data_IF_102328990069
#
_entry.id   IF_102328990069
#
_cell.length_a   1.000
_cell.length_b   1.000
_cell.length_c   1.000
_cell.angle_alpha   90.00
_cell.angle_beta   90.00
_cell.angle_gamma   90.00
#
_symmetry.space_group_name_H-M   'P 1'
#
loop_
_entity.id
_entity.type
_entity.pdbx_description
1 polymer ?
#
# COMPACT_ATOMS: atom_id res chain seq x y z
N UNK A 1 -45.16 9.16 -67.73
CA UNK A 1 -43.83 8.82 -67.28
C UNK A 1 -43.14 9.29 -65.91
N UNK A 2 -43.41 8.35 -65.25
CA UNK A 2 -42.98 7.83 -63.81
C UNK A 2 -41.69 8.63 -63.52
N UNK A 3 -41.22 9.39 -63.08
CA UNK A 3 -39.45 9.62 -62.41
C UNK A 3 -39.62 9.12 -61.45
N UNK A 4 -38.69 8.10 -61.46
CA UNK A 4 -37.77 6.81 -59.95
C UNK A 4 -36.37 8.28 -60.05
N UNK A 5 -36.22 8.28 -58.53
CA UNK A 5 -35.40 8.84 -58.30
C UNK A 5 -34.68 8.16 -56.93
N UNK A 6 -33.26 7.57 -58.22
CA UNK A 6 -32.95 6.68 -57.13
C UNK A 6 -31.76 7.59 -56.03
N UNK A 7 -32.44 7.20 -54.51
CA UNK A 7 -31.56 7.95 -53.44
C UNK A 7 -30.31 6.69 -52.90
N UNK A 8 -29.06 7.21 -53.28
CA UNK A 8 -27.87 6.34 -53.21
C UNK A 8 -27.59 6.80 -51.72
N UNK A 9 -27.55 6.17 -50.70
CA UNK A 9 -27.36 6.08 -49.26
C UNK A 9 -26.44 6.14 -49.46
N UNK A 10 -24.68 7.40 -49.31
CA UNK A 10 -23.36 6.89 -48.71
C UNK A 10 -23.37 6.60 -47.01
N UNK A 11 -23.51 5.28 -46.82
CA UNK A 11 -23.33 5.17 -45.77
C UNK A 11 -21.43 5.45 -45.55
N UNK A 12 -21.05 6.38 -44.92
CA UNK A 12 -20.04 6.85 -44.49
C UNK A 12 -19.39 5.69 -42.96
N UNK A 13 -18.76 4.61 -43.51
CA UNK A 13 -17.96 3.76 -42.69
C UNK A 13 -17.04 5.02 -42.27
N UNK A 14 -16.53 6.05 -40.99
CA UNK A 14 -16.27 6.10 -40.17
C UNK A 14 -14.81 5.32 -39.86
N UNK A 15 -14.13 4.43 -40.46
CA UNK A 15 -12.82 4.16 -40.01
C UNK A 15 -12.15 4.47 -38.80
N UNK A 16 -12.21 4.87 -37.90
CA UNK A 16 -11.31 5.18 -36.88
C UNK A 16 -9.93 4.41 -37.03
N UNK A 17 -8.98 5.32 -38.00
CA UNK A 17 -7.54 4.84 -37.96
C UNK A 17 -6.98 4.96 -36.89
N UNK A 18 -6.81 3.97 -36.03
CA UNK A 18 -5.78 4.10 -35.07
C UNK A 18 -4.03 4.67 -35.63
N UNK A 19 -3.70 5.53 -35.34
CA UNK A 19 -2.47 6.12 -35.98
C UNK A 19 -1.55 5.11 -35.24
N UNK A 20 -0.47 4.18 -36.03
CA UNK A 20 0.39 3.14 -35.18
C UNK A 20 1.96 4.54 -35.45
N UNK A 21 2.33 4.77 -34.05
CA UNK A 21 3.71 5.53 -33.41
C UNK A 21 4.90 4.25 -33.45
N UNK A 22 5.63 4.45 -33.86
CA UNK A 22 7.17 3.91 -34.06
C UNK A 22 7.83 4.42 -33.58
N UNK A 23 8.90 4.36 -32.58
CA UNK A 23 9.89 4.42 -31.95
C UNK A 23 10.99 4.80 -33.16
N UNK A 24 11.74 5.42 -33.26
CA UNK A 24 12.75 5.52 -34.35
C UNK A 24 14.40 5.72 -33.96
N UNK A 25 14.63 5.87 -32.73
CA UNK A 25 15.91 5.71 -31.97
C UNK A 25 15.35 5.76 -30.35
N UNK A 26 16.63 5.30 -29.67
CA UNK A 26 16.35 5.58 -28.40
C UNK A 26 15.86 6.74 -27.60
N UNK A 27 15.12 7.03 -26.33
CA UNK A 27 14.81 8.10 -25.65
C UNK A 27 13.66 8.24 -25.14
N UNK A 28 13.91 9.43 -24.18
CA UNK A 28 12.95 9.29 -23.71
C UNK A 28 10.58 9.44 -24.28
N UNK A 29 9.82 8.73 -23.97
CA UNK A 29 8.58 8.80 -24.32
C UNK A 29 7.92 10.15 -24.59
N UNK A 30 8.39 11.02 -23.93
CA UNK A 30 7.90 12.75 -23.94
C UNK A 30 8.63 13.43 -24.99
N UNK A 31 9.85 12.66 -25.23
CA UNK A 31 10.64 13.62 -26.31
C UNK A 31 10.62 13.08 -27.90
N UNK A 32 9.17 14.09 -28.75
CA UNK A 32 9.33 13.78 -30.09
C UNK A 32 10.09 13.46 -30.96
N UNK A 33 11.71 13.63 -30.50
CA UNK A 33 12.34 13.55 -31.17
C UNK A 33 12.17 11.35 -31.43
N UNK A 34 12.18 11.15 -30.02
CA UNK A 34 12.27 9.51 -30.06
C UNK A 34 10.75 8.68 -31.06
N UNK A 35 10.07 9.08 -31.40
CA UNK A 35 9.21 8.80 -32.67
C UNK A 35 8.88 9.23 -34.26
N UNK A 36 8.97 8.09 -35.12
CA UNK A 36 8.64 8.32 -36.31
C UNK A 36 7.61 9.61 -36.58
N UNK A 37 8.15 10.19 -37.15
CA UNK A 37 6.87 11.68 -37.48
C UNK A 37 7.00 12.85 -36.56
N UNK A 38 7.60 12.56 -35.17
CA UNK A 38 8.11 13.68 -34.56
C UNK A 38 6.68 13.87 -33.71
N UNK A 39 5.57 13.20 -33.52
CA UNK A 39 4.51 13.17 -32.44
C UNK A 39 4.74 12.25 -31.26
N UNK A 40 4.36 12.52 -30.26
CA UNK A 40 4.65 11.85 -29.01
C UNK A 40 3.59 10.91 -29.19
N UNK A 41 3.11 9.47 -28.84
CA UNK A 41 2.06 8.62 -28.57
C UNK A 41 1.00 9.60 -27.58
N UNK A 42 -0.27 8.93 -27.73
CA UNK A 42 -1.25 9.66 -26.83
C UNK A 42 -2.00 8.52 -26.55
N UNK A 43 -3.28 8.62 -25.73
CA UNK A 43 -4.34 7.22 -25.51
C UNK A 43 -5.07 6.37 -26.94
N UNK A 44 -5.04 7.43 -27.87
CA UNK A 44 -5.48 6.50 -28.97
C UNK A 44 -4.66 5.99 -29.75
N UNK A 45 -3.42 6.16 -29.61
CA UNK A 45 -2.62 5.36 -30.37
C UNK A 45 -2.28 4.00 -30.40
N UNK A 46 -1.96 3.19 -31.14
CA UNK A 46 -0.93 1.74 -31.11
C UNK A 46 0.52 2.08 -31.19
N UNK A 47 0.93 1.83 -30.18
CA UNK A 47 2.46 2.20 -30.08
C UNK A 47 3.67 1.32 -29.89
N UNK A 48 4.27 1.01 -30.98
CA UNK A 48 5.28 0.30 -31.14
C UNK A 48 7.03 0.50 -30.61
N UNK A 49 7.20 -0.46 -30.24
CA UNK A 49 8.67 0.16 -29.17
C UNK A 49 9.59 -0.99 -29.92
N UNK A 50 10.38 -0.41 -31.08
CA UNK A 50 11.42 -0.89 -31.92
C UNK A 50 13.21 -0.32 -31.46
N UNK A 51 13.07 0.28 -30.39
CA UNK A 51 14.31 0.74 -29.81
C UNK A 51 13.86 1.28 -28.40
N UNK A 52 15.16 1.45 -27.32
CA UNK A 52 15.20 1.22 -25.87
C UNK A 52 14.33 2.63 -25.43
N UNK A 53 13.22 2.67 -24.99
CA UNK A 53 12.33 4.13 -24.45
C UNK A 53 12.17 3.69 -22.76
N UNK A 54 12.50 5.18 -21.91
CA UNK A 54 12.27 5.63 -20.64
C UNK A 54 11.37 6.40 -20.87
N UNK A 55 10.11 5.78 -19.84
CA UNK A 55 8.88 6.60 -19.51
C UNK A 55 8.97 7.27 -18.17
N UNK A 56 9.00 8.24 -18.15
CA UNK A 56 9.58 8.87 -17.15
C UNK A 56 8.60 10.45 -16.55
N UNK A 57 7.44 10.05 -17.26
CA UNK A 57 6.08 10.75 -17.29
C UNK A 57 4.97 10.18 -17.28
N UNK A 58 3.80 10.63 -17.05
CA UNK A 58 2.34 10.07 -17.04
C UNK A 58 2.42 10.59 -18.73
N UNK A 59 2.18 8.77 -19.54
CA UNK A 59 2.01 8.61 -20.78
C UNK A 59 0.58 7.71 -20.68
N UNK A 60 0.25 7.26 -22.26
CA UNK A 60 -0.31 6.76 -22.64
C UNK A 60 -0.59 5.77 -23.79
N UNK A 61 -1.08 5.08 -24.21
CA UNK A 61 -1.62 4.08 -25.24
C UNK A 61 -3.00 3.57 -25.54
N UNK A 62 -2.99 3.19 -26.81
CA UNK A 62 -4.32 2.51 -26.99
C UNK A 62 -4.09 0.99 -26.86
N UNK A 63 -2.82 0.45 -27.96
CA UNK A 63 -2.22 -0.63 -27.56
C UNK A 63 -0.41 -0.62 -27.76
N UNK A 64 -0.03 -1.30 -27.17
CA UNK A 64 1.31 -1.24 -26.98
C UNK A 64 2.23 -2.44 -27.36
N UNK A 65 2.79 -2.57 -28.10
CA UNK A 65 3.81 -3.62 -28.98
C UNK A 65 5.36 -3.25 -28.75
N UNK A 66 5.91 -3.91 -27.90
CA UNK A 66 7.65 -3.85 -27.67
C UNK A 66 8.04 -5.46 -28.33
N UNK A 67 9.34 -4.78 -28.95
CA UNK A 67 9.62 -5.58 -30.75
C UNK A 67 10.92 -6.44 -29.44
N UNK A 68 11.27 -7.73 -30.10
CA UNK A 68 12.53 -8.23 -29.76
C UNK A 68 13.48 -7.55 -30.25
N UNK A 69 14.12 -7.48 -28.44
CA UNK A 69 15.68 -6.64 -28.29
C UNK A 69 15.14 -5.48 -28.54
N UNK A 70 14.18 -4.61 -27.85
CA UNK A 70 13.83 -3.43 -27.22
C UNK A 70 13.35 -3.22 -25.70
N UNK A 71 13.80 -2.04 -24.95
CA UNK A 71 13.45 -2.25 -23.63
C UNK A 71 12.55 -1.20 -23.83
N UNK A 72 11.05 -1.16 -23.02
CA UNK A 72 10.48 0.13 -22.40
C UNK A 72 10.83 -0.08 -20.95
N UNK A 73 11.39 0.90 -20.26
CA UNK A 73 11.66 1.08 -18.80
C UNK A 73 10.56 2.46 -18.50
N UNK A 74 9.61 1.47 -17.58
CA UNK A 74 9.19 2.72 -16.41
C UNK A 74 9.79 3.14 -15.55
N UNK A 75 10.41 4.62 -15.33
CA UNK A 75 11.05 4.64 -14.09
C UNK A 75 10.36 5.12 -13.05
N UNK A 76 10.38 5.29 -11.40
CA UNK A 76 10.44 5.64 -10.86
C UNK A 76 9.22 7.04 -10.62
N UNK A 77 9.37 7.98 -12.03
CA UNK A 77 8.14 9.11 -11.66
C UNK A 77 7.70 8.56 -13.32
N UNK A 78 7.57 7.15 -14.06
CA UNK A 78 6.87 7.24 -14.83
C UNK A 78 5.78 6.35 -15.11
N UNK A 79 4.79 6.44 -15.56
CA UNK A 79 3.43 6.13 -15.08
C UNK A 79 2.78 5.78 -16.96
N UNK A 80 2.56 5.08 -17.06
CA UNK A 80 1.86 4.36 -18.66
C UNK A 80 0.70 3.34 -18.42
N UNK A 81 -0.51 4.10 -18.85
CA UNK A 81 -1.63 3.82 -19.39
C UNK A 81 -1.51 2.64 -20.58
N UNK A 82 -2.17 1.68 -20.71
CA UNK A 82 -2.55 1.09 -21.98
C UNK A 82 -3.74 0.39 -21.63
N UNK A 83 -4.77 0.87 -22.71
CA UNK A 83 -5.93 0.70 -23.01
C UNK A 83 -6.68 -0.41 -23.20
N UNK A 84 -6.12 -1.13 -23.94
CA UNK A 84 -6.64 -3.08 -24.42
C UNK A 84 -5.71 -3.58 -24.59
N UNK A 85 -4.57 -3.76 -25.81
CA UNK A 85 -3.57 -5.16 -25.78
C UNK A 85 -2.03 -4.39 -25.22
N UNK A 86 -1.54 -5.56 -24.81
CA UNK A 86 0.24 -5.24 -24.73
C UNK A 86 0.91 -6.82 -24.88
N UNK A 87 1.51 -6.43 -26.33
CA UNK A 87 2.26 -7.29 -26.83
C UNK A 87 3.72 -7.27 -26.68
N UNK A 88 4.11 -8.44 -25.50
CA UNK A 88 5.74 -8.09 -25.20
C UNK A 88 6.43 -9.04 -25.97
N UNK A 89 7.45 -8.66 -26.53
CA UNK A 89 8.57 -9.86 -27.39
C UNK A 89 9.67 -9.78 -27.08
N UNK A 90 10.08 -8.17 -26.24
CA UNK A 90 11.23 -7.93 -26.28
C UNK A 90 10.72 -7.70 -24.65
N UNK A 91 11.56 -6.40 -23.63
CA UNK A 91 11.45 -6.24 -22.73
C UNK A 91 10.87 -5.33 -21.91
N UNK A 92 9.72 -4.90 -20.44
CA UNK A 92 9.78 -4.12 -20.17
C UNK A 92 9.95 -4.04 -18.41
N UNK A 93 9.70 -2.89 -18.42
CA UNK A 93 10.99 -2.85 -16.66
C UNK A 93 9.62 -1.54 -15.96
N UNK A 94 9.33 -2.44 -14.83
CA UNK A 94 8.66 -1.21 -13.73
C UNK A 94 9.59 -1.10 -12.63
N UNK A 95 10.85 -0.06 -12.52
CA UNK A 95 11.45 0.77 -11.48
C UNK A 95 10.44 0.80 -10.29
N UNK A 96 10.92 0.11 -9.30
CA UNK A 96 10.55 0.60 -7.95
C UNK A 96 11.82 1.55 -7.30
N UNK A 97 11.71 2.27 -6.85
CA UNK A 97 12.76 2.48 -5.83
C UNK A 97 12.46 2.28 -3.63
N UNK A 98 13.51 2.77 -3.21
CA UNK A 98 12.78 2.39 -1.83
C UNK A 98 11.71 3.07 -1.43
N UNK A 99 10.42 4.31 -1.76
CA UNK A 99 9.68 5.13 -1.50
C UNK A 99 8.64 5.96 -2.70
N UNK A 100 9.50 5.20 -3.86
CA UNK A 100 8.62 5.58 -4.82
C UNK A 100 8.44 4.13 -6.22
N UNK A 101 7.47 4.41 -6.89
CA UNK A 101 7.53 3.18 -8.05
C UNK A 101 6.88 4.08 -9.01
N UNK A 102 7.34 3.84 -10.24
CA UNK A 102 7.29 3.74 -11.27
C UNK A 102 5.37 2.87 -11.90
N UNK A 103 4.48 2.88 -12.43
CA UNK A 103 3.31 2.55 -12.32
C UNK A 103 2.53 2.65 -13.79
N UNK A 104 2.65 1.03 -13.95
CA UNK A 104 1.77 0.30 -15.00
C UNK A 104 0.07 -0.23 -15.28
N UNK A 105 -0.63 0.29 -15.81
CA UNK A 105 -1.96 0.11 -15.80
C UNK A 105 -1.86 -0.77 -17.25
N UNK A 106 -2.57 -1.67 -17.10
CA UNK A 106 -3.18 -2.27 -18.54
C UNK A 106 -4.28 -2.87 -18.39
N UNK A 107 -5.09 -2.12 -18.85
CA UNK A 107 -6.54 -2.70 -19.13
C UNK A 107 -7.27 -3.45 -20.09
N UNK A 108 -7.96 -4.56 -20.22
CA UNK A 108 -8.61 -5.30 -21.14
C UNK A 108 -7.37 -6.01 -22.04
N UNK A 109 -6.08 -5.99 -21.06
CA UNK A 109 -4.78 -7.14 -21.92
C UNK A 109 -5.02 -8.19 -21.46
N UNK A 110 -4.41 -9.16 -22.19
CA UNK A 110 -4.10 -10.28 -21.91
C UNK A 110 -2.51 -10.78 -21.19
N UNK A 111 -2.70 -11.58 -20.38
CA UNK A 111 -1.22 -11.94 -19.78
C UNK A 111 0.06 -11.81 -20.66
N UNK A 112 0.92 -10.91 -20.13
CA UNK A 112 2.16 -10.51 -20.81
C UNK A 112 3.26 -10.81 -19.66
N UNK A 113 4.62 -11.01 -19.81
CA UNK A 113 5.65 -10.80 -19.54
C UNK A 113 6.27 -9.66 -18.99
N UNK A 114 6.46 -8.69 -18.14
CA UNK A 114 7.73 -7.81 -17.53
C UNK A 114 8.49 -8.31 -16.74
N UNK A 115 9.30 -7.76 -15.85
CA UNK A 115 9.89 -6.99 -14.78
C UNK A 115 9.61 -5.71 -14.10
N UNK A 116 9.18 -6.41 -12.58
CA UNK A 116 9.82 -5.55 -11.45
C UNK A 116 10.33 -5.15 -10.85
N UNK A 117 11.48 -4.07 -10.80
CA UNK A 117 12.23 -3.81 -9.85
C UNK A 117 12.07 -3.07 -8.65
N UNK A 118 12.90 -3.72 -7.55
CA UNK A 118 12.11 -2.93 -6.17
C UNK A 118 13.73 -3.07 -5.96
N UNK A 119 14.04 -1.67 -4.80
CA UNK A 119 15.09 -1.94 -3.52
C UNK A 119 14.96 -2.28 -2.38
N UNK A 120 15.55 -3.53 -1.87
CA UNK A 120 15.42 -4.32 -1.06
C UNK A 120 16.71 -3.68 0.25
N UNK A 121 16.24 -2.97 1.36
CA UNK A 121 17.41 -2.65 2.25
C UNK A 121 18.45 -3.87 2.54
N UNK A 122 19.47 -3.65 3.26
CA UNK A 122 20.42 -4.38 4.00
C UNK A 122 20.14 -4.45 5.26
N UNK A 123 20.54 -5.70 5.97
CA UNK A 123 20.06 -5.76 7.43
C UNK A 123 18.63 -5.18 7.91
N UNK A 124 17.35 -5.14 7.32
CA UNK A 124 16.43 -4.50 7.66
C UNK A 124 15.33 -5.53 6.60
N UNK A 125 14.44 -5.83 7.48
CA UNK A 125 13.10 -6.70 6.19
C UNK A 125 12.12 -5.49 6.35
N UNK A 126 11.77 -5.76 4.73
CA UNK A 126 10.83 -5.18 4.33
C UNK A 126 9.53 -6.07 3.93
N UNK A 127 8.79 -5.33 4.26
CA UNK A 127 7.12 -6.01 3.35
C UNK A 127 7.67 -5.88 2.26
N UNK A 128 7.60 -6.90 1.21
CA UNK A 128 6.67 -7.19 0.18
C UNK A 128 6.04 -7.39 -0.83
N UNK A 129 4.59 -6.63 -1.47
CA UNK A 129 4.13 -7.17 -2.43
C UNK A 129 4.72 -7.73 -3.63
N UNK A 130 4.59 -8.60 -4.58
CA UNK A 130 5.40 -9.06 -6.27
C UNK A 130 4.13 -9.06 -6.64
N UNK A 131 4.31 -7.91 -7.94
CA UNK A 131 2.94 -7.75 -8.51
C UNK A 131 2.93 -8.85 -10.24
N UNK A 132 3.73 -9.84 -10.22
CA UNK A 132 4.25 -10.60 -11.16
C UNK A 132 3.74 -12.39 -10.45
N UNK A 133 3.42 -13.14 -11.17
CA UNK A 133 2.83 -14.40 -11.10
C UNK A 133 3.98 -15.59 -11.97
N UNK A 134 4.18 -16.28 -11.19
CA UNK A 134 5.24 -17.89 -11.83
C UNK A 134 6.34 -17.85 -11.43
N UNK A 135 6.88 -17.50 -10.24
CA UNK A 135 8.15 -17.05 -9.86
C UNK A 135 8.00 -18.09 -9.00
N UNK A 136 9.40 -18.53 -8.61
CA UNK A 136 9.70 -19.43 -7.63
C UNK A 136 11.26 -18.93 -6.91
N UNK A 137 11.17 -19.33 -5.73
CA UNK A 137 11.92 -18.89 -4.82
C UNK A 137 13.26 -18.59 -5.23
N UNK A 138 14.06 -19.65 -6.33
CA UNK A 138 15.02 -19.62 -7.10
C UNK A 138 15.13 -18.42 -7.80
N UNK A 139 13.97 -17.89 -8.56
CA UNK A 139 14.17 -17.06 -9.32
C UNK A 139 13.99 -15.37 -8.37
N UNK A 140 14.20 -15.20 -7.01
CA UNK A 140 14.11 -13.99 -6.80
C UNK A 140 15.56 -14.31 -5.06
N UNK A 141 16.29 -15.45 -4.93
CA UNK A 141 17.19 -15.81 -4.28
C UNK A 141 18.63 -15.03 -3.95
N UNK A 142 18.49 -14.46 -5.62
CA UNK A 142 19.90 -14.00 -5.89
C UNK A 142 20.37 -12.93 -4.93
N UNK A 143 21.31 -12.77 -4.34
CA UNK A 143 21.87 -11.93 -3.18
C UNK A 143 21.25 -11.30 -1.90
N UNK A 144 19.69 -12.20 -1.53
CA UNK A 144 19.09 -12.28 -0.34
C UNK A 144 19.76 -12.44 0.76
N UNK A 145 19.72 -12.04 1.99
CA UNK A 145 20.71 -11.96 3.12
C UNK A 145 20.45 -13.66 3.31
N UNK A 146 21.56 -14.68 3.91
CA UNK A 146 21.05 -15.79 4.49
C UNK A 146 21.61 -16.31 5.84
N UNK A 147 21.39 -16.98 6.57
CA UNK A 147 21.97 -17.75 7.79
C UNK A 147 21.75 -18.88 7.87
N UNK A 148 22.60 -19.50 8.35
CA UNK A 148 23.12 -20.96 8.28
C UNK A 148 23.75 -21.37 7.31
N UNK A 149 23.55 -22.68 7.24
CA UNK A 149 24.40 -22.88 5.87
C UNK A 149 24.00 -24.66 5.28
N UNK A 150 23.88 -25.04 4.50
CA UNK A 150 23.27 -26.10 4.14
C UNK A 150 22.07 -26.49 3.53
N UNK A 151 21.32 -27.75 3.45
CA UNK A 151 20.30 -27.71 3.20
C UNK A 151 19.41 -26.57 3.76
N UNK A 152 19.27 -26.16 5.53
CA UNK A 152 18.67 -26.30 6.14
C UNK A 152 18.94 -24.24 6.25
N UNK A 153 19.70 -23.77 5.51
CA UNK A 153 20.47 -22.16 5.21
C UNK A 153 18.47 -21.84 4.80
N UNK A 154 18.75 -20.26 5.82
CA UNK A 154 17.48 -19.41 5.45
C UNK A 154 17.67 -19.11 4.52
N UNK A 155 17.25 -17.75 3.61
CA UNK A 155 17.06 -17.20 2.58
C UNK A 155 16.25 -16.21 3.35
N UNK A 156 16.53 -15.12 3.01
CA UNK A 156 16.00 -13.55 3.35
C UNK A 156 14.79 -13.54 2.71
N UNK A 157 13.90 -14.36 2.68
CA UNK A 157 12.43 -14.17 1.96
C UNK A 157 11.92 -15.49 2.97
N UNK A 158 10.45 -14.67 3.55
CA UNK A 158 9.47 -15.15 4.50
C UNK A 158 8.22 -14.33 4.13
N UNK A 159 7.35 -15.71 4.61
CA UNK A 159 5.47 -15.17 5.00
C UNK A 159 5.25 -15.77 5.94
N UNK A 160 4.45 -14.66 6.13
CA UNK A 160 2.76 -15.12 7.20
C UNK A 160 2.20 -16.02 6.86
N UNK A 161 2.13 -17.71 7.82
CA UNK A 161 1.37 -18.76 7.67
C UNK A 161 -0.16 -17.91 8.28
N UNK A 162 -0.98 -17.53 8.11
CA UNK A 162 -2.11 -16.96 8.98
C UNK A 162 -2.79 -18.17 9.31
N UNK A 163 -3.03 -19.10 8.54
CA UNK A 163 -3.76 -20.43 9.52
C UNK A 163 -2.96 -20.67 10.93
N UNK A 164 -1.76 -20.47 11.16
CA UNK A 164 -0.44 -21.20 12.16
C UNK A 164 0.01 -19.75 12.65
N UNK A 165 -0.62 -18.60 12.63
CA UNK A 165 0.16 -17.08 12.87
C UNK A 165 1.42 -17.47 13.34
N UNK A 166 2.42 -17.44 11.81
CA UNK A 166 4.02 -17.84 12.65
C UNK A 166 4.20 -17.33 11.24
N UNK A 167 5.65 -16.80 11.39
CA UNK A 167 6.76 -16.53 9.94
C UNK A 167 7.03 -17.84 9.92
N UNK A 168 7.21 -18.33 8.79
CA UNK A 168 7.92 -18.83 7.76
C UNK A 168 8.77 -18.65 6.99
N UNK A 169 10.10 -19.21 7.01
CA UNK A 169 11.49 -18.22 6.32
C UNK A 169 11.88 -19.70 5.51
N UNK A 170 11.52 -19.41 3.57
CA UNK A 170 12.12 -19.86 3.11
C UNK A 170 13.88 -20.68 3.64
N UNK A 171 13.88 -22.30 2.65
CA UNK A 171 15.56 -22.15 2.74
C UNK A 171 16.10 -22.74 1.43
N UNK A 172 17.02 -22.75 1.08
CA UNK A 172 17.80 -22.59 -0.15
C UNK A 172 17.91 -23.96 -0.54
N UNK A 173 16.89 -24.85 0.01
CA UNK A 173 16.34 -26.32 -0.62
C UNK A 173 15.26 -26.24 -0.97
N UNK A 174 14.39 -25.14 -0.99
CA UNK A 174 12.97 -24.76 -0.79
C UNK A 174 13.28 -23.97 -2.75
N UNK A 175 13.79 -24.23 -3.63
CA UNK A 175 14.53 -23.61 -4.85
C UNK A 175 13.28 -23.49 -5.84
N UNK A 176 11.61 -24.45 -5.71
CA UNK A 176 11.16 -24.56 -6.52
C UNK A 176 9.44 -24.45 -5.94
N UNK A 177 9.56 -23.58 -4.78
CA UNK A 177 8.86 -23.27 -4.04
C UNK A 177 7.96 -22.14 -4.72
N UNK A 178 6.68 -21.93 -5.04
CA UNK A 178 5.86 -20.77 -5.61
C UNK A 178 5.83 -19.86 -4.83
N UNK A 179 5.91 -18.66 -5.38
CA UNK A 179 5.94 -17.27 -4.90
C UNK A 179 4.40 -16.60 -5.13
N UNK A 180 3.74 -16.60 -4.51
CA UNK A 180 1.65 -15.74 -4.98
C UNK A 180 2.07 -14.96 -5.07
N UNK A 181 1.23 -14.14 -6.22
CA UNK A 181 1.57 -12.54 -6.66
C UNK A 181 0.34 -11.81 -5.62
N UNK A 182 -0.49 -12.77 -4.53
CA UNK A 182 -1.32 -11.71 -3.76
C UNK A 182 -0.86 -11.97 -2.18
N UNK A 183 -0.12 -12.41 -1.70
CA UNK A 183 0.78 -12.95 -0.70
C UNK A 183 1.51 -11.58 -0.54
N UNK A 184 1.57 -11.10 0.84
CA UNK A 184 2.49 -10.46 1.26
C UNK A 184 3.91 -11.01 1.57
N UNK A 185 4.85 -10.57 1.53
CA UNK A 185 6.53 -11.44 2.07
C UNK A 185 7.17 -10.47 2.97
N UNK A 186 8.22 -10.76 3.61
CA UNK A 186 9.54 -10.19 4.35
C UNK A 186 10.58 -10.53 3.23
N UNK A 187 10.89 -9.51 2.93
CA UNK A 187 12.42 -9.72 2.46
C UNK A 187 13.49 -8.91 3.02
N UNK A 188 14.90 -9.06 3.41
CA UNK A 188 15.94 -9.04 3.19
C UNK A 188 16.83 -9.17 2.38
N UNK A 189 17.59 -8.08 1.97
CA UNK A 189 18.92 -8.33 1.02
C UNK A 189 20.25 -8.21 1.62
N UNK A 190 21.19 -9.01 1.30
CA UNK A 190 23.10 -9.31 2.12
C UNK A 190 23.45 -8.04 2.53
N UNK A 191 23.40 -7.42 1.32
CA UNK A 191 23.98 -5.33 1.02
C UNK A 191 23.40 -4.49 0.87
N UNK A 192 22.35 -4.44 0.46
CA UNK A 192 20.99 -3.77 0.02
C UNK A 192 21.57 -3.57 -1.30
N UNK A 193 20.18 -3.64 -2.27
CA UNK A 193 20.08 -3.73 -3.69
C UNK A 193 18.72 -3.83 -4.57
N UNK A 194 18.66 -3.26 -5.58
CA UNK A 194 17.53 -3.58 -6.64
C UNK A 194 17.47 -5.05 -6.87
N UNK A 195 16.02 -5.83 -6.09
CA UNK A 195 15.84 -7.15 -6.87
C UNK A 195 14.98 -7.04 -7.74
N UNK A 196 15.10 -8.20 -8.88
CA UNK A 196 14.33 -7.95 -10.03
C UNK A 196 12.83 -9.26 -9.70
N UNK A 197 11.96 -9.02 -10.05
CA UNK A 197 10.98 -9.93 -10.08
C UNK A 197 10.44 -9.70 -11.49
N UNK A 198 11.05 -10.93 -12.71
CA UNK A 198 10.53 -11.06 -13.63
C UNK A 198 9.46 -12.40 -14.00
N UNK A 199 8.41 -12.06 -14.47
CA UNK A 199 7.40 -13.09 -14.64
C UNK A 199 5.74 -12.82 -15.68
N UNK A 200 4.78 -13.25 -15.10
CA UNK A 200 3.97 -12.67 -15.95
C UNK A 200 2.95 -11.71 -15.08
N UNK A 201 2.54 -10.79 -15.72
CA UNK A 201 1.12 -9.63 -15.38
C UNK A 201 0.13 -10.55 -15.81
N UNK A 202 -0.87 -10.39 -14.74
CA UNK A 202 -2.44 -10.59 -14.92
C UNK A 202 -3.22 -9.41 -14.82
N UNK A 203 -3.36 -8.97 -15.46
CA UNK A 203 -4.28 -7.41 -15.70
C UNK A 203 -5.77 -7.64 -14.68
N UNK A 204 -6.26 -8.85 -15.25
CA UNK A 204 -7.58 -9.15 -14.65
C UNK A 204 -7.45 -8.97 -12.84
N UNK A 205 -8.71 -8.98 -12.45
CA UNK A 205 -8.83 -9.46 -10.87
C UNK A 205 -8.14 -10.16 -10.11
N UNK A 206 -7.71 -9.88 -8.33
CA UNK A 206 -7.01 -11.06 -8.14
C UNK A 206 -7.52 -11.42 -6.67
N UNK A 207 -7.79 -13.10 -6.98
CA UNK A 207 -8.15 -13.23 -5.33
C UNK A 207 -6.88 -12.82 -4.48
N UNK A 208 -7.05 -12.77 -2.78
CA UNK A 208 -5.56 -12.69 -2.02
C UNK A 208 -5.72 -13.84 -1.67
N UNK A 209 -5.06 -14.72 -0.76
CA UNK A 209 -4.90 -15.69 -0.03
C UNK A 209 -5.77 -15.65 1.37
N UNK A 210 -6.60 -16.66 1.68
CA UNK A 210 -7.49 -16.35 2.70
C UNK A 210 -6.99 -15.95 3.82
N UNK A 211 -8.06 -15.00 4.46
CA UNK A 211 -7.93 -14.81 5.91
C UNK A 211 -8.38 -16.03 6.67
N UNK A 212 -8.30 -15.55 8.38
CA UNK A 212 -9.13 -16.64 9.15
C UNK A 212 -9.87 -15.89 10.63
N UNK A 213 -10.56 -15.99 10.77
CA UNK A 213 -11.08 -15.61 12.18
C UNK A 213 -10.36 -14.89 13.50
N UNK A 214 -10.28 -13.96 13.66
CA UNK A 214 -9.24 -13.73 14.69
C UNK A 214 -7.85 -13.65 14.52
N UNK A 215 -7.03 -13.68 12.74
CA UNK A 215 -5.79 -14.08 12.44
C UNK A 215 -5.66 -12.55 11.50
N UNK A 216 -4.32 -12.79 11.87
CA UNK A 216 -3.69 -11.28 10.90
C UNK A 216 -2.89 -12.17 9.58
N UNK A 217 -3.51 -11.74 8.53
CA UNK A 217 -2.85 -12.14 6.92
C UNK A 217 -2.36 -11.13 6.36
N UNK A 218 -1.44 -10.92 5.78
CA UNK A 218 -0.36 -10.39 5.20
C UNK A 218 -0.29 -10.57 3.44
N UNK A 219 -1.27 -9.27 2.83
CA UNK A 219 -1.33 -9.26 1.55
C UNK A 219 -0.39 -8.47 0.93
N UNK A 220 -0.39 -8.81 -0.59
CA UNK A 220 0.19 -8.12 -0.98
C UNK A 220 -0.34 -7.20 -2.63
N UNK A 221 0.37 -6.26 -2.46
CA UNK A 221 -0.17 -5.24 -4.16
C UNK A 221 -0.07 -6.46 -5.05
N UNK A 222 -0.60 -7.12 -6.35
CA UNK A 222 -0.55 -7.93 -7.26
C UNK A 222 -0.91 -6.93 -8.70
N UNK A 223 -0.83 -5.60 -8.37
CA UNK A 223 -0.21 -4.99 -9.35
C UNK A 223 1.16 -4.10 -9.59
N UNK A 224 1.45 -3.76 -10.62
CA UNK A 224 2.34 -2.65 -10.53
C UNK A 224 2.32 -1.67 -10.93
N UNK A 225 1.10 -1.08 -10.05
CA UNK A 225 0.47 0.11 -10.23
C UNK A 225 0.02 0.19 -8.88
N UNK A 226 -0.50 1.73 -8.30
CA UNK A 226 -0.91 1.85 -7.17
C UNK A 226 -2.56 1.25 -6.83
N UNK A 227 -2.68 0.67 -5.82
CA UNK A 227 -4.15 0.65 -5.35
C UNK A 227 -4.79 1.74 -4.63
N UNK A 228 -6.48 2.19 -5.15
CA UNK A 228 -6.89 2.98 -4.29
C UNK A 228 -7.10 2.23 -3.48
N UNK A 229 -7.23 2.99 -1.51
CA UNK A 229 -6.87 2.09 -0.47
C UNK A 229 -9.05 2.43 -0.04
N UNK A 230 -8.92 3.93 -0.02
CA UNK A 230 -9.83 4.17 1.06
C UNK A 230 -10.59 4.57 -0.07
N UNK A 231 -12.30 5.39 0.34
CA UNK A 231 -13.25 6.04 -0.09
C UNK A 231 -12.69 7.81 -0.28
N UNK A 232 -11.63 8.24 0.13
CA UNK A 232 -11.09 9.45 0.12
C UNK A 232 -10.51 9.23 -0.84
N UNK A 233 -10.17 8.34 -1.53
CA UNK A 233 -9.00 8.17 -3.11
C UNK A 233 -9.43 9.09 -3.38
N UNK A 234 -8.76 9.77 -4.83
CA UNK A 234 -9.28 10.65 -5.84
C UNK A 234 -10.12 9.37 -6.75
N UNK A 235 -10.98 9.33 -7.09
CA UNK A 235 -11.98 8.80 -8.08
C UNK A 235 -12.72 7.91 -7.40
N UNK A 236 -12.36 7.28 -6.02
CA UNK A 236 -12.90 6.41 -4.77
C UNK A 236 -14.69 6.03 -5.30
N UNK A 237 -15.00 5.07 -5.69
CA UNK A 237 -16.63 4.68 -5.91
C UNK A 237 -16.78 3.27 -5.72
N UNK A 238 -18.05 2.86 -5.04
CA UNK A 238 -18.43 1.62 -5.04
C UNK A 238 -17.45 0.76 -4.54
N UNK A 239 -16.92 -0.31 -5.41
CA UNK A 239 -15.57 -2.12 -4.97
C UNK A 239 -14.37 -1.34 -6.02
N UNK A 240 -14.69 0.01 -6.00
CA UNK A 240 -12.77 0.42 -7.00
C UNK A 240 -11.57 0.98 -6.15
N UNK A 241 -12.09 1.11 -4.58
CA UNK A 241 -11.00 0.97 -3.44
C UNK A 241 -10.59 -0.06 -2.85
N UNK A 242 -9.51 -0.24 -1.77
CA UNK A 242 -9.80 -2.04 -1.37
C UNK A 242 -10.79 -2.07 0.43
N UNK A 243 -10.31 -0.76 1.35
CA UNK A 243 -11.61 -0.88 2.37
C UNK A 243 -13.16 -0.27 1.79
N UNK A 244 -13.31 -0.70 0.44
CA UNK A 244 -14.98 -0.91 0.12
C UNK A 244 -15.88 -1.29 1.37
N UNK A 245 -16.78 -1.43 1.38
CA UNK A 245 -18.26 -1.93 2.18
C UNK A 245 -18.18 -3.33 2.48
N UNK A 246 -17.56 -4.36 1.19
CA UNK A 246 -17.61 -5.85 0.71
C UNK A 246 -16.19 -6.19 1.85
N UNK A 247 -15.29 -5.44 1.67
CA UNK A 247 -14.35 -6.21 1.93
C UNK A 247 -13.94 -5.02 3.91
N UNK A 248 -14.56 -4.56 4.17
CA UNK A 248 -14.89 -3.92 5.70
C UNK A 248 -15.36 -4.69 6.18
N UNK A 249 -16.58 -5.97 5.55
CA UNK A 249 -17.34 -6.73 6.28
C UNK A 249 -16.42 -7.91 6.54
N UNK A 250 -15.23 -8.16 5.90
CA UNK A 250 -14.06 -9.68 5.74
C UNK A 250 -13.51 -9.12 7.35
N UNK A 251 -13.20 -8.15 7.60
CA UNK A 251 -12.34 -7.41 8.81
C UNK A 251 -12.68 -7.55 9.88
N UNK A 252 -12.50 -7.73 11.16
CA UNK A 252 -13.15 -7.56 12.40
C UNK A 252 -13.21 -6.57 12.42
N UNK A 253 -14.23 -6.12 13.33
CA UNK A 253 -15.09 -4.60 13.67
C UNK A 253 -13.86 -3.89 14.39
N UNK A 254 -13.03 -4.58 15.18
CA UNK A 254 -12.16 -3.60 16.01
C UNK A 254 -11.34 -3.34 15.12
N UNK A 255 -10.75 -4.04 14.05
CA UNK A 255 -9.68 -4.15 12.84
C UNK A 255 -10.17 -3.65 11.46
N UNK A 256 -11.01 -2.51 11.28
CA UNK A 256 -11.73 -2.28 9.97
C UNK A 256 -10.64 -1.31 9.14
N UNK A 257 -9.38 -1.26 8.84
CA UNK A 257 -8.15 -1.09 8.75
C UNK A 257 -7.22 -1.84 8.21
N UNK A 258 -6.32 -1.18 7.35
CA UNK A 258 -5.22 -2.39 7.24
C UNK A 258 -3.67 -1.26 8.22
N UNK A 259 -3.06 -2.37 8.04
CA UNK A 259 -1.40 -2.01 9.12
C UNK A 259 -0.31 -1.95 8.03
N UNK A 260 0.59 -1.05 7.78
CA UNK A 260 1.76 -0.75 6.86
C UNK A 260 2.72 -0.48 7.86
N UNK A 261 4.09 -0.82 7.14
CA UNK A 261 5.25 -0.71 7.58
C UNK A 261 5.84 0.91 7.11
N UNK A 262 6.17 1.80 8.06
CA UNK A 262 6.78 2.67 7.51
C UNK A 262 7.87 3.27 6.99
N UNK A 263 9.18 2.15 7.61
CA UNK A 263 10.01 1.69 7.62
C UNK A 263 10.63 1.94 9.17
N UNK A 264 10.01 2.56 9.90
CA UNK A 264 10.44 2.56 11.48
C UNK A 264 9.23 1.85 12.16
N UNK A 265 8.29 2.18 11.69
CA UNK A 265 6.97 1.54 12.81
C UNK A 265 5.54 0.91 11.93
N UNK A 266 4.82 -0.04 12.55
CA UNK A 266 3.58 -0.24 11.82
C UNK A 266 2.64 1.20 12.22
N UNK A 267 2.21 1.59 11.20
CA UNK A 267 0.85 2.46 11.17
C UNK A 267 -0.55 2.23 10.96
N UNK A 268 -1.22 2.50 10.72
CA UNK A 268 -2.91 1.88 10.52
C UNK A 268 -3.71 3.07 9.42
N UNK A 269 -3.99 3.01 8.33
CA UNK A 269 -4.76 3.22 7.76
C UNK A 269 -6.45 2.50 7.36
N UNK A 270 -7.54 3.63 7.13
CA UNK A 270 -8.67 3.07 7.48
C UNK A 270 -9.37 4.45 6.40
N UNK A 271 -10.71 3.74 6.31
CA UNK A 271 -11.53 4.85 5.49
C UNK A 271 -11.81 6.25 6.25
N UNK A 272 -11.19 6.53 7.46
CA UNK A 272 -11.33 7.97 8.46
C UNK A 272 -10.05 8.55 7.97
N UNK A 273 -10.14 9.88 8.20
CA UNK A 273 -8.92 10.62 8.65
C UNK A 273 -8.63 10.80 9.58
N UNK A 274 -9.48 10.32 10.89
CA UNK A 274 -9.49 10.28 11.97
C UNK A 274 -8.27 9.53 12.88
N UNK A 275 -7.57 8.69 11.95
CA UNK A 275 -6.46 8.04 12.41
C UNK A 275 -4.99 8.72 12.14
N UNK A 276 -5.63 9.74 11.64
CA UNK A 276 -4.40 10.67 11.73
C UNK A 276 -3.03 10.56 10.23
N UNK A 277 -3.23 9.52 9.90
CA UNK A 277 -2.49 9.09 8.46
C UNK A 277 -3.94 9.10 7.21
N UNK A 278 -3.59 9.75 6.51
CA UNK A 278 -4.31 9.69 5.11
C UNK A 278 -3.55 9.02 4.23
N UNK A 279 -3.49 7.71 4.03
CA UNK A 279 -2.84 6.84 3.34
C UNK A 279 -4.03 6.39 2.10
N UNK A 280 -4.06 6.96 0.61
CA UNK A 280 -5.51 7.07 0.04
C UNK A 280 -4.57 6.02 -0.84
N UNK A 281 -3.65 5.36 -0.99
CA UNK A 281 -3.28 4.55 -2.00
C UNK A 281 -2.33 3.58 -1.18
N UNK A 282 -1.89 2.25 -1.67
CA UNK A 282 -1.30 0.97 -1.15
C UNK A 282 0.11 1.48 -2.51
N UNK A 283 1.18 1.29 -2.82
CA UNK A 283 2.16 1.26 -3.73
C UNK A 283 2.89 0.08 -4.43
N UNK A 284 2.53 0.59 -5.40
CA UNK A 284 3.35 -1.07 -6.38
C UNK A 284 4.59 -1.89 -5.50
N UNK A 285 4.53 -3.56 -5.22
CA UNK A 285 5.52 -3.56 -4.27
C UNK A 285 5.51 -3.42 -3.08
N UNK A 286 3.86 -3.08 -2.64
CA UNK A 286 3.70 -2.74 -0.94
C UNK A 286 3.17 -4.29 -0.40
N UNK A 287 3.30 -4.75 0.60
CA UNK A 287 2.42 -5.27 1.58
C UNK A 287 2.11 -5.08 2.55
N UNK A 288 0.97 -5.40 3.27
CA UNK A 288 -0.28 -4.78 4.43
C UNK A 288 -1.01 -6.00 5.03
N UNK A 289 -0.52 -5.36 6.67
CA UNK A 289 -1.52 -6.25 7.39
C UNK A 289 -3.24 -5.87 7.47
N UNK A 290 -4.11 -7.28 7.33
CA UNK A 290 -5.63 -7.02 7.55
C UNK A 290 -5.61 -8.50 8.63
N UNK A 291 -6.89 -7.71 9.37
CA UNK A 291 -7.03 -8.77 10.77
C UNK A 291 -8.91 -9.57 9.84
N UNK A 292 -8.17 -10.46 9.94
CA UNK A 292 -9.82 -11.46 9.36
C UNK A 292 -10.84 -11.20 10.83
N UNK A 293 -11.74 -11.75 10.08
CA UNK A 293 -13.35 -11.59 10.82
C UNK A 293 -13.89 -13.03 10.50
N UNK A 294 -13.42 -13.45 9.48
CA UNK A 294 -14.07 -15.43 9.35
C UNK A 294 -13.02 -15.57 8.17
N UNK A 295 -13.13 -17.04 7.57
CA UNK A 295 -12.57 -17.54 6.51
C UNK A 295 -12.49 -17.04 5.11
N UNK A 296 -12.24 -15.63 4.62
CA UNK A 296 -12.43 -15.07 3.30
C UNK A 296 -11.53 -14.74 2.37
N UNK A 297 -11.80 -14.21 1.27
CA UNK A 297 -10.82 -13.91 0.60
C UNK A 297 -11.00 -12.75 -0.45
N UNK A 298 -10.13 -11.48 -0.04
CA UNK A 298 -10.55 -10.14 -1.01
C UNK A 298 -10.40 -10.22 -2.28
N UNK A 299 -10.98 -9.48 -3.03
CA UNK A 299 -10.96 -9.76 -4.57
C UNK A 299 -10.55 -8.01 -5.08
N UNK A 300 -9.27 -8.13 -4.96
CA UNK A 300 -8.12 -7.06 -5.93
C UNK A 300 -8.51 -6.70 -7.01
N UNK A 301 -9.26 -5.75 -7.52
CA UNK A 301 -9.98 -5.76 -8.67
C UNK A 301 -8.71 -4.50 -9.58
N UNK A 302 -9.00 -5.09 -10.81
CA UNK A 302 -8.33 -4.41 -11.67
C UNK A 302 -8.61 -2.56 -12.13
N UNK A 303 -10.02 -2.26 -11.70
CA UNK A 303 -10.78 -1.06 -11.34
C UNK A 303 -9.98 -0.20 -10.19
N UNK A 304 -9.23 -0.97 -9.11
CA UNK A 304 -9.13 -0.26 -7.70
C UNK A 304 -6.97 0.89 -8.27
N UNK A 305 -7.01 0.15 -9.47
CA UNK A 305 -5.90 0.40 -10.22
C UNK A 305 -5.92 2.47 -10.29
N UNK A 306 -4.72 2.77 -10.05
CA UNK A 306 -4.81 3.92 -10.01
C UNK A 306 -2.93 4.35 -10.41
N UNK A 307 -2.68 5.67 -11.46
CA UNK A 307 -1.04 6.16 -11.22
C UNK A 307 -1.52 7.63 -10.16
N UNK A 308 -0.89 7.10 -8.92
CA UNK A 308 -0.92 8.09 -8.24
C UNK A 308 0.59 8.48 -7.62
N UNK A 309 0.81 9.92 -7.88
CA UNK A 309 2.20 10.36 -7.17
C UNK A 309 2.16 10.46 -6.02
N UNK A 310 1.36 9.43 -5.06
CA UNK A 310 1.34 9.49 -4.00
C UNK A 310 2.14 8.65 -3.06
N UNK A 311 2.86 8.58 -2.25
CA UNK A 311 4.10 8.06 -1.98
C UNK A 311 3.51 6.62 -0.83
N UNK A 312 3.78 5.36 -0.44
CA UNK A 312 3.36 4.36 -0.24
C UNK A 312 3.89 4.41 1.01
N UNK A 313 3.63 3.63 2.02
CA UNK A 313 3.36 3.16 3.70
C UNK A 313 4.99 3.78 3.89
N UNK A 314 6.24 3.77 3.06
CA UNK A 314 7.40 4.39 3.91
C UNK A 314 7.28 5.76 3.83
N UNK A 315 6.77 6.82 3.31
CA UNK A 315 6.54 7.43 3.16
C UNK A 315 5.19 8.84 3.69
N UNK A 316 5.05 8.60 4.54
CA UNK A 316 3.20 8.81 5.51
C UNK A 316 3.33 9.69 6.59
N UNK A 317 5.21 10.02 6.82
CA UNK A 317 5.34 10.97 7.41
C UNK A 317 4.57 12.68 7.32
N UNK A 318 4.01 13.00 6.30
CA UNK A 318 3.14 14.43 6.15
C UNK A 318 1.95 14.41 6.39
N UNK A 319 1.21 14.64 7.93
CA UNK A 319 0.21 14.83 8.29
C UNK A 319 -0.10 16.06 7.85
N UNK A 320 -0.92 16.42 6.56
CA UNK A 320 -0.84 17.20 5.93
C UNK A 320 -2.58 17.59 5.93
N UNK A 321 -3.10 17.94 6.85
CA UNK A 321 -4.63 17.75 6.82
C UNK A 321 -4.60 19.43 5.90
N UNK A 322 -5.03 19.65 4.80
CA UNK A 322 -5.54 21.05 4.11
C UNK A 322 -6.72 21.45 4.96
N UNK A 323 -6.86 22.56 5.83
CA UNK A 323 -7.38 23.54 6.11
C UNK A 323 -8.96 24.03 5.39
N UNK A 324 -9.70 23.02 5.43
CA UNK A 324 -11.16 23.04 4.34
C UNK A 324 -12.32 23.19 5.54
N UNK A 325 -13.17 24.14 5.50
CA UNK A 325 -13.56 24.92 6.39
C UNK A 325 -15.49 24.31 6.97
N UNK A 326 -15.22 23.25 6.32
CA UNK A 326 -17.19 22.31 6.78
C UNK A 326 -16.28 21.13 6.94
N UNK A 327 -15.43 20.55 7.89
CA UNK A 327 -14.91 19.52 7.96
C UNK A 327 -15.71 19.73 10.10
N UNK A 328 -16.34 18.70 10.16
CA UNK A 328 -16.55 18.34 11.87
C UNK A 328 -15.29 18.42 12.53
N UNK A 329 -15.36 19.14 13.93
CA UNK A 329 -14.39 18.83 14.69
C UNK A 329 -13.88 18.19 15.06
N UNK A 330 -12.13 17.90 14.33
CA UNK A 330 -11.37 17.05 14.82
C UNK A 330 -10.16 17.51 15.63
N UNK A 331 -9.89 16.98 16.79
CA UNK A 331 -8.94 17.04 17.69
C UNK A 331 -8.22 15.71 17.69
N UNK A 332 -6.67 15.75 17.52
CA UNK A 332 -5.83 14.49 17.78
C UNK A 332 -4.54 15.08 18.63
N UNK A 333 -4.52 13.48 19.29
CA UNK A 333 -3.33 13.26 20.20
C UNK A 333 -2.04 12.44 20.18
N UNK A 334 -1.21 12.13 19.66
CA UNK A 334 -0.44 11.56 18.98
C UNK A 334 0.90 10.75 20.20
N UNK A 335 1.03 9.62 20.64
CA UNK A 335 2.62 9.50 21.12
C UNK A 335 3.13 8.48 20.45
N UNK A 336 4.33 8.50 20.56
CA UNK A 336 5.28 7.21 19.93
C UNK A 336 5.69 6.77 21.56
N UNK A 337 6.11 5.50 21.47
CA UNK A 337 7.05 4.37 22.74
C UNK A 337 7.74 3.72 21.32
N UNK A 338 9.00 4.12 22.30
CA UNK A 338 10.41 3.51 21.69
C UNK A 338 10.44 2.60 23.29
N UNK A 339 10.50 1.25 22.73
CA UNK A 339 11.73 0.63 23.35
C UNK A 339 13.38 0.25 22.44
N UNK A 340 13.85 -1.06 22.93
CA UNK A 340 15.57 -0.62 22.27
C UNK A 340 15.44 -1.37 20.75
N UNK A 341 14.40 -1.60 20.36
CA UNK A 341 14.46 -2.27 19.06
C UNK A 341 13.44 -2.60 18.13
N UNK A 342 11.99 -0.97 18.52
CA UNK A 342 10.96 -1.06 17.79
C UNK A 342 10.60 0.35 18.63
N UNK A 343 9.74 1.07 17.21
CA UNK A 343 8.95 2.16 17.62
C UNK A 343 7.43 1.68 17.16
N UNK A 344 6.74 2.26 18.21
CA UNK A 344 4.96 2.26 18.42
C UNK A 344 4.62 3.44 18.46
N UNK A 345 2.95 3.42 17.67
CA UNK A 345 2.18 4.47 17.74
C UNK A 345 1.43 4.84 18.26
N UNK A 346 0.25 5.50 19.11
CA UNK A 346 -0.71 5.37 19.52
C UNK A 346 -1.38 6.88 19.84
N UNK A 347 -2.87 7.11 19.13
CA UNK A 347 -3.40 8.08 19.10
C UNK A 347 -4.90 7.84 19.76
N UNK A 348 -5.21 9.23 19.88
CA UNK A 348 -6.64 9.40 20.08
C UNK A 348 -7.26 10.45 19.68
N UNK A 349 -8.68 10.52 18.96
CA UNK A 349 -8.93 11.21 18.26
C UNK A 349 -10.48 11.79 18.61
N UNK A 350 -10.68 12.97 18.75
CA UNK A 350 -12.01 13.31 19.19
C UNK A 350 -12.45 13.90 18.33
N UNK A 351 -14.20 14.10 17.54
CA UNK A 351 -14.41 14.06 16.56
C UNK A 351 -16.00 13.89 17.29
N UNK A 352 -17.26 15.07 16.45
CA UNK A 352 -18.18 15.44 16.70
C UNK A 352 -19.67 14.13 16.58
N UNK A 353 -18.68 12.98 15.91
CA UNK A 353 -19.71 11.88 15.34
C UNK A 353 -19.21 10.88 16.16
N UNK A 354 -18.13 10.67 16.77
CA UNK A 354 -17.76 9.67 17.90
C UNK A 354 -18.64 9.15 18.71
N UNK A 355 -18.32 8.02 19.34
CA UNK A 355 -18.94 7.78 20.51
C UNK A 355 -18.02 7.16 21.97
N UNK A 356 -18.03 6.96 23.01
CA UNK A 356 -16.93 6.46 23.75
C UNK A 356 -17.23 4.83 23.73
N UNK A 357 -17.91 3.90 23.26
CA UNK A 357 -17.81 2.69 22.91
C UNK A 357 -17.07 2.22 21.39
N UNK A 358 -17.36 1.12 20.58
CA UNK A 358 -16.51 0.91 19.50
C UNK A 358 -17.56 2.26 18.69
N UNK A 359 -16.53 2.89 17.73
CA UNK A 359 -16.38 3.27 16.65
C UNK A 359 -15.80 2.36 15.24
N UNK A 360 -16.43 1.62 14.63
CA UNK A 360 -16.00 0.59 13.71
C UNK A 360 -15.33 1.74 12.02
N UNK A 361 -14.20 1.36 12.14
CA UNK A 361 -13.29 2.16 11.18
C UNK A 361 -12.33 3.31 11.76
N UNK A 362 -12.89 3.83 12.98
CA UNK A 362 -12.73 5.24 13.92
C UNK A 362 -11.36 4.27 15.02
N UNK A 363 -12.25 3.28 15.90
CA UNK A 363 -11.41 2.64 16.82
C UNK A 363 -10.26 1.36 15.78
N UNK A 364 -9.51 1.38 16.19
CA UNK A 364 -8.77 0.27 15.49
C UNK A 364 -7.32 0.09 16.57
N UNK A 365 -8.06 -1.47 16.17
CA UNK A 365 -7.35 -2.07 17.67
C UNK A 365 -6.07 -2.41 17.47
N UNK A 366 -5.11 -2.61 18.43
CA UNK A 366 -3.83 -2.50 18.16
C UNK A 366 -2.63 -3.85 17.88
N UNK A 367 -2.25 -3.59 16.58
CA UNK A 367 -1.29 -4.39 16.38
C UNK A 367 -0.04 -4.89 17.37
N UNK A 368 0.00 -6.21 17.51
CA UNK A 368 1.10 -6.74 18.58
C UNK A 368 2.60 -7.00 17.98
N UNK A 369 3.56 -6.56 17.68
CA UNK A 369 4.87 -6.80 16.84
C UNK A 369 5.75 -6.51 17.89
N UNK A 370 6.67 -7.47 18.17
CA UNK A 370 7.92 -7.15 19.19
C UNK A 370 7.50 -6.88 20.75
N UNK A 371 8.61 -7.10 21.53
CA UNK A 371 8.18 -7.06 22.91
C UNK A 371 7.02 -5.80 23.74
N UNK A 372 7.16 -4.85 23.26
CA UNK A 372 6.53 -3.70 23.50
C UNK A 372 5.01 -3.24 22.78
N UNK A 373 4.20 -3.09 23.80
CA UNK A 373 2.98 -3.06 23.67
C UNK A 373 2.43 -1.15 24.20
N UNK A 374 1.93 -0.32 23.52
CA UNK A 374 1.01 0.62 23.91
C UNK A 374 -0.84 1.03 23.54
N UNK A 375 -1.04 1.06 24.01
CA UNK A 375 -2.61 0.86 24.57
C UNK A 375 -3.48 1.51 24.69
N UNK A 376 -4.79 2.20 24.26
CA UNK A 376 -5.77 2.03 25.16
C UNK A 376 -6.68 1.48 25.68
N UNK A 377 -7.89 1.17 26.21
CA UNK A 377 -8.71 0.72 26.13
C UNK A 377 -10.57 1.76 26.13
N UNK A 378 -11.27 1.26 25.81
CA UNK A 378 -12.53 1.45 25.49
C UNK A 378 -13.16 2.01 26.93
N UNK A 379 -14.08 3.11 26.70
CA UNK A 379 -14.56 3.27 28.51
C UNK A 379 -15.44 2.65 28.53
N UNK A 380 -16.58 2.15 27.29
CA UNK A 380 -17.54 1.56 26.98
C UNK A 380 -17.43 0.10 25.91
N UNK A 381 -17.99 -1.25 27.03
CA UNK A 381 -17.55 -2.55 25.99
C UNK A 381 -16.45 -2.61 25.54
N UNK A 382 -16.18 -3.89 24.89
CA UNK A 382 -14.98 -4.79 24.08
C UNK A 382 -14.04 -4.86 25.22
N UNK A 383 -13.94 -5.17 26.06
CA UNK A 383 -13.09 -5.75 27.86
C UNK A 383 -11.83 -6.87 27.06
N UNK A 384 -10.91 -6.07 27.24
CA UNK A 384 -9.54 -6.82 26.89
C UNK A 384 -9.54 -7.04 24.92
N UNK A 385 -9.62 -5.74 24.66
CA UNK A 385 -9.54 -5.77 23.50
C UNK A 385 -8.29 -4.47 23.62
N UNK A 386 -7.19 -3.69 23.30
CA UNK A 386 -6.20 -3.19 23.15
C UNK A 386 -6.23 -1.91 21.87
N UNK A 387 -6.58 -1.11 22.33
CA UNK A 387 -6.50 0.02 21.10
C UNK A 387 -5.22 0.83 20.67
N UNK A 388 -4.76 0.94 19.34
CA UNK A 388 -3.85 1.70 19.04
C UNK A 388 -4.54 3.20 18.67
N UNK A 389 -5.73 3.57 18.08
CA UNK A 389 -6.66 4.20 18.24
C UNK A 389 -7.61 4.29 18.31
N UNK A 390 -7.79 5.38 19.12
CA UNK A 390 -9.45 5.17 20.35
C UNK A 390 -10.03 6.48 19.91
N UNK A 391 -11.22 6.28 19.18
CA UNK A 391 -12.47 7.74 18.75
C UNK A 391 -12.49 8.19 20.21
N UNK A 392 -12.95 9.28 20.45
CA UNK A 392 -13.81 9.40 21.59
C UNK A 392 -14.83 11.20 20.62
N UNK A 393 -16.20 11.07 21.78
CA UNK A 393 -16.66 12.41 21.06
C UNK A 393 -16.52 13.83 21.78
N UNK A 394 -16.27 14.76 20.73
CA UNK A 394 -15.56 16.12 20.84
C UNK A 394 -16.08 16.68 22.50
N UNK A 395 -17.30 16.74 22.68
CA UNK A 395 -17.48 17.32 23.63
C UNK A 395 -17.23 16.17 25.08
N UNK A 396 -16.27 15.21 25.38
CA UNK A 396 -15.54 14.86 26.06
C UNK A 396 -14.01 15.36 26.23
N UNK A 397 -13.92 16.15 25.10
CA UNK A 397 -12.15 16.72 25.09
C UNK A 397 -12.05 17.48 26.28
N UNK A 398 -12.78 17.66 27.26
CA UNK A 398 -12.23 18.52 28.42
C UNK A 398 -12.68 17.98 29.90
N UNK A 399 -13.28 17.01 29.59
CA UNK A 399 -13.17 16.05 31.11
C UNK A 399 -13.02 14.54 30.46
N UNK A 400 -12.28 13.93 30.70
CA UNK A 400 -12.29 12.83 30.19
C UNK A 400 -10.81 12.23 30.56
N UNK A 401 -11.13 10.95 31.65
CA UNK A 401 -9.32 10.33 31.59
C UNK A 401 -9.81 9.02 30.49
N UNK A 402 -8.46 8.76 30.05
CA UNK A 402 -8.33 7.35 28.99
C UNK A 402 -7.45 6.83 29.74
N UNK A 403 -7.70 5.18 29.65
CA UNK A 403 -7.14 4.49 30.09
C UNK A 403 -5.91 4.38 29.51
N UNK A 404 -4.53 3.94 29.98
CA UNK A 404 -3.01 4.14 28.87
C UNK A 404 -2.49 3.11 29.55
N UNK A 405 -2.57 1.28 28.80
CA UNK A 405 -1.63 0.41 29.12
C UNK A 405 -0.52 0.21 28.35
N UNK A 406 0.63 0.46 29.00
CA UNK A 406 1.97 0.10 28.65
C UNK A 406 2.59 -1.41 29.01
N UNK A 407 2.68 -2.49 28.05
CA UNK A 407 3.68 -3.59 27.88
C UNK A 407 4.71 -3.69 27.80
N UNK A 408 5.45 -4.37 28.46
CA UNK A 408 7.21 -4.84 28.00
C UNK A 408 7.63 -5.56 28.44
N UNK A 409 8.75 -6.25 27.74
CA UNK A 409 9.42 -7.98 28.06
C UNK A 409 11.03 -6.80 28.19
N UNK A 410 11.19 -6.35 27.88
CA UNK A 410 12.91 -5.85 27.76
C UNK A 410 13.07 -4.63 28.40
N UNK A 411 12.25 -4.24 29.45
CA UNK A 411 13.02 -3.04 30.27
C UNK A 411 12.53 -1.99 30.20
N UNK A 412 13.36 -0.41 29.64
CA UNK A 412 13.48 0.50 29.52
C UNK A 412 12.38 1.18 28.47
N UNK A 413 11.43 1.97 28.59
CA UNK A 413 10.08 2.22 27.70
C UNK A 413 10.53 3.87 27.74
N UNK A 414 10.59 4.44 26.81
CA UNK A 414 10.50 5.96 26.22
C UNK A 414 9.23 6.46 25.39
N UNK A 415 8.29 7.22 26.26
CA UNK A 415 6.92 8.00 25.52
C UNK A 415 7.50 9.24 25.40
N UNK A 416 7.15 9.77 23.97
CA UNK A 416 7.18 10.86 23.49
C UNK A 416 5.61 11.10 23.25
N UNK A 417 5.83 12.67 23.59
CA UNK A 417 4.53 13.18 23.00
C UNK A 417 4.99 13.61 21.42
N UNK A 418 3.88 13.55 20.52
CA UNK A 418 4.50 13.94 19.02
C UNK A 418 3.82 15.19 18.31
N UNK A 419 2.60 14.86 18.53
CA UNK A 419 1.35 16.31 18.13
C UNK A 419 0.44 16.03 18.68
N UNK A 420 -0.23 17.63 18.56
CA UNK A 420 -1.73 17.42 19.14
C UNK A 420 -2.21 18.83 18.10
N UNK A 421 -3.70 18.66 18.10
CA UNK A 421 -3.93 19.60 17.50
C UNK A 421 -5.67 20.12 18.70
N UNK A 422 -5.19 20.10 20.02
CA UNK A 422 -5.90 19.83 21.15
C UNK A 422 -6.47 21.73 20.81
N UNK A 423 -7.44 22.56 21.03
CA UNK A 423 -7.60 23.55 21.51
C UNK A 423 -6.91 24.13 22.49
N UNK A 424 -6.12 25.70 22.68
CA UNK A 424 -5.67 26.12 23.53
C UNK A 424 -5.82 25.98 24.93
N UNK A 425 -7.01 25.86 25.20
CA UNK A 425 -7.23 26.14 26.43
C UNK A 425 -7.62 24.59 27.15
N UNK A 426 -7.33 23.30 26.48
CA UNK A 426 -7.41 21.94 27.20
C UNK A 426 -5.86 21.94 27.23
N UNK A 427 -5.53 21.34 28.74
CA UNK A 427 -4.51 21.05 28.56
C UNK A 427 -4.80 19.39 29.21
N UNK A 428 -3.48 18.38 29.13
CA UNK A 428 -3.38 17.34 29.22
C UNK A 428 -2.71 16.79 30.43
N UNK A 429 -2.72 15.36 30.88
CA UNK A 429 -2.03 15.41 32.09
C UNK A 429 -1.55 13.58 31.87
N UNK A 430 -0.71 13.15 31.88
CA UNK A 430 -0.76 11.89 32.37
C UNK A 430 -0.57 11.30 33.45
N UNK A 431 -1.69 10.74 34.07
CA UNK A 431 -1.47 10.26 35.21
C UNK A 431 -0.94 8.69 35.71
N UNK A 432 0.04 8.77 36.78
CA UNK A 432 0.61 7.75 37.18
C UNK A 432 0.04 7.37 38.35
N UNK A 433 -1.33 6.11 38.08
CA UNK A 433 -1.98 5.68 38.96
C UNK A 433 -1.52 4.66 40.55
N UNK A 434 -0.25 4.50 40.01
CA UNK A 434 1.00 3.57 41.02
C UNK A 434 0.90 4.58 41.83
N UNK A 435 2.04 5.31 41.36
CA UNK A 435 2.41 6.50 42.15
C UNK A 435 1.76 7.66 42.86
N UNK A 436 0.34 7.63 42.26
CA UNK A 436 -0.45 8.82 42.29
C UNK A 436 0.15 9.85 42.22
N UNK A 437 1.19 9.92 40.69
CA UNK A 437 1.26 11.84 40.36
C UNK A 437 0.41 11.88 39.24
N UNK A 438 0.81 13.41 39.03
CA UNK A 438 0.07 14.11 37.65
C UNK A 438 1.19 14.35 37.04
N UNK A 439 1.73 14.48 35.41
CA UNK A 439 2.50 15.17 35.00
C UNK A 439 2.10 15.92 33.82
N UNK A 440 2.33 17.27 33.45
CA UNK A 440 1.11 17.64 32.64
C UNK A 440 1.84 17.50 31.05
N UNK A 441 1.54 16.98 30.25
CA UNK A 441 2.20 17.14 28.79
C UNK A 441 2.15 18.07 28.04
N UNK A 442 2.97 18.41 27.61
CA UNK A 442 3.54 20.08 26.72
C UNK A 442 4.17 19.54 25.73
N UNK A 443 4.48 20.63 24.53
CA UNK A 443 5.18 20.08 23.82
C UNK A 443 6.54 19.70 24.28
N UNK A 444 7.47 18.76 23.42
CA UNK A 444 8.70 18.30 24.33
C UNK A 444 8.58 17.26 24.99
N UNK A 445 7.21 16.91 25.60
CA UNK A 445 7.08 15.91 26.67
C UNK A 445 7.24 14.64 26.56
N UNK A 446 8.54 13.99 27.07
CA UNK A 446 9.36 12.51 27.38
C UNK A 446 9.27 12.29 28.75
N UNK A 447 8.70 10.48 28.87
CA UNK A 447 9.43 10.03 29.98
C UNK A 447 9.64 8.48 29.53
N UNK A 448 10.54 8.18 30.90
CA UNK A 448 11.17 6.75 30.99
C UNK A 448 10.38 6.10 32.07
N UNK A 449 9.97 5.01 31.76
CA UNK A 449 9.50 3.78 32.45
C UNK A 449 10.55 2.81 32.82
N UNK A 450 10.95 2.38 33.65
CA UNK A 450 12.01 1.23 34.28
C UNK A 450 11.18 0.20 34.51
#
# INVERSE_FOLDING_TARGET
>A
MKKFILLTMFLLLSFTAYSQITSSQNGDWSATTTWAGGSVPGASDAVVIAHDVSCASTQSASTLTVNSGSTLTLTKDGALTVGTTVTNNGTIVVTGAENESGSLIATDADSFNLTYSLYIPASEWKLVGIPVSGLTVNDIDDNLATNGSGASQKVGIGYYDTENSRWEVFLSSNTTASISQTRGYEMMHATGAVVSFTGTLRASNRSTIATYANKWALLGNPYPSYLRLSDDATGASGTNHFLNTTHLSYLKNTHQNIWGWDGTAYDSYSNSNASGGSLDYIAPGDAFWVYGNDEETFTIRETMQVHSGGQGFRNSSVLGGTDDSDVARLALIKFSVFDANSKRYLSVVFGDDFSIGLDPGEDIGGFRAGDSHIYTQLMDGYDNVDFAIQALPYEKISDVTIPLGIETESGKIRLEYNKNTLPDYIDMYLEDTKENTFKKITDGFEINFD
#
